data_IF_925709263901
#
_entry.id   IF_925709263901
#
_cell.length_a   1.000
_cell.length_b   1.000
_cell.length_c   1.000
_cell.angle_alpha   90.00
_cell.angle_beta   90.00
_cell.angle_gamma   90.00
#
_symmetry.space_group_name_H-M   'P 1'
#
loop_
_entity.id
_entity.type
_entity.pdbx_description
1 polymer ?
#
# COMPACT_ATOMS: atom_id res chain seq x y z
N UNK A 1 3.67 14.86 -2.33
CA UNK A 1 5.19 15.41 -2.16
C UNK A 1 5.99 13.79 -2.89
N UNK A 2 5.80 12.43 -1.40
CA UNK A 2 6.75 11.30 -1.76
C UNK A 2 6.54 10.85 -2.90
N UNK A 3 5.22 10.23 -3.59
CA UNK A 3 5.19 9.69 -4.49
C UNK A 3 5.44 10.04 -6.03
N UNK A 4 5.45 11.45 -6.09
CA UNK A 4 5.62 12.42 -7.00
C UNK A 4 7.42 12.08 -6.73
N UNK A 5 8.31 11.99 -6.10
CA UNK A 5 9.97 11.99 -5.96
C UNK A 5 10.38 10.32 -6.13
N UNK A 6 9.28 9.65 -5.51
CA UNK A 6 9.50 7.71 -5.60
C UNK A 6 9.27 7.20 -7.00
N UNK A 7 8.52 8.37 -8.03
CA UNK A 7 7.01 7.43 -8.62
C UNK A 7 7.40 6.50 -9.27
N UNK A 8 8.48 6.14 -9.89
CA UNK A 8 9.13 4.59 -10.00
C UNK A 8 9.67 3.44 -9.28
N UNK A 9 10.12 4.04 -7.57
CA UNK A 9 10.76 3.35 -6.79
C UNK A 9 10.07 1.70 -6.96
N UNK A 10 8.83 1.46 -6.71
CA UNK A 10 7.92 0.35 -6.54
C UNK A 10 7.14 0.11 -7.80
N UNK A 11 7.38 0.49 -8.79
CA UNK A 11 7.10 -0.43 -10.29
C UNK A 11 7.52 -1.66 -10.52
N UNK A 12 7.19 -2.95 -10.68
CA UNK A 12 8.12 -3.75 -11.37
C UNK A 12 8.40 -3.64 -12.82
N UNK A 13 8.19 -2.55 -13.47
CA UNK A 13 8.79 -2.58 -14.43
C UNK A 13 10.18 -1.59 -14.15
N UNK A 14 10.01 -1.31 -13.13
CA UNK A 14 11.19 -0.26 -12.81
C UNK A 14 12.44 -1.22 -11.91
N UNK A 15 11.93 -1.73 -11.31
CA UNK A 15 12.89 -2.35 -10.03
C UNK A 15 13.16 -3.66 -10.54
N UNK A 16 12.38 -4.47 -11.81
CA UNK A 16 13.07 -5.02 -12.80
C UNK A 16 12.52 -7.14 -12.12
N UNK A 17 11.46 -6.59 -10.60
CA UNK A 17 11.23 -7.26 -9.90
C UNK A 17 9.74 -7.60 -9.75
N UNK A 18 8.74 -9.01 -9.43
CA UNK A 18 7.65 -8.83 -9.57
C UNK A 18 7.29 -8.21 -8.00
N UNK A 19 7.81 -7.43 -7.11
CA UNK A 19 7.33 -7.33 -5.96
C UNK A 19 5.60 -6.64 -5.73
N UNK A 20 5.91 -6.13 -6.59
CA UNK A 20 3.71 -5.31 -6.47
C UNK A 20 3.39 -6.17 -7.18
N UNK A 21 3.33 -7.05 -8.31
CA UNK A 21 2.98 -8.59 -8.59
C UNK A 21 2.71 -9.46 -7.26
N UNK A 22 3.40 -9.77 -7.16
CA UNK A 22 3.48 -11.03 -5.70
C UNK A 22 2.59 -10.48 -4.67
N UNK A 23 3.00 -9.45 -4.30
CA UNK A 23 1.88 -8.51 -3.22
C UNK A 23 0.42 -8.54 -3.82
N UNK A 24 0.56 -8.46 -4.87
CA UNK A 24 -1.23 -8.41 -5.34
C UNK A 24 -1.87 -9.63 -5.27
N UNK A 25 -1.17 -10.13 -5.95
CA UNK A 25 -1.87 -11.89 -6.35
C UNK A 25 -1.90 -12.43 -4.64
N UNK A 26 -1.06 -12.28 -3.97
CA UNK A 26 -1.21 -12.52 -2.90
C UNK A 26 -2.65 -11.77 -1.92
N UNK A 27 -2.33 -10.87 -2.11
CA UNK A 27 -3.46 -10.35 -1.07
C UNK A 27 -5.08 -10.39 -2.00
N UNK A 28 -5.31 -10.53 -3.07
CA UNK A 28 -6.23 -10.38 -3.62
C UNK A 28 -6.93 -11.57 -3.93
N UNK A 29 -5.86 -12.26 -4.27
CA UNK A 29 -5.97 -13.95 -4.64
C UNK A 29 -6.79 -14.16 -5.68
N UNK A 30 -7.22 -13.15 -6.60
CA UNK A 30 -7.69 -13.11 -7.74
C UNK A 30 -6.31 -13.79 -8.97
N UNK A 31 -7.39 -14.26 -10.30
CA UNK A 31 -6.28 -14.91 -10.80
C UNK A 31 -6.11 -14.13 -12.27
N UNK A 32 -5.15 -13.72 -12.55
CA UNK A 32 -5.06 -12.85 -13.96
C UNK A 32 -5.97 -12.62 -14.66
N UNK A 33 -6.35 -13.93 -15.17
CA UNK A 33 -7.14 -14.12 -16.51
C UNK A 33 -9.21 -13.30 -16.03
N UNK A 34 -9.18 -13.09 -14.93
CA UNK A 34 -10.17 -13.19 -14.39
C UNK A 34 -10.09 -11.06 -14.42
N UNK A 35 -9.53 -10.76 -14.32
CA UNK A 35 -9.17 -9.17 -14.65
C UNK A 35 -9.71 -8.85 -16.33
N UNK A 36 -9.01 -9.57 -17.21
CA UNK A 36 -8.94 -9.08 -18.63
C UNK A 36 -10.14 -9.01 -19.13
N UNK A 37 -9.68 -7.64 -19.61
CA UNK A 37 -11.42 -6.94 -19.79
C UNK A 37 -11.91 -6.34 -18.85
N UNK A 38 -12.08 -6.73 -17.76
CA UNK A 38 -12.68 -6.20 -16.50
C UNK A 38 -12.48 -4.92 -16.26
N UNK A 39 -13.69 -3.64 -15.98
CA UNK A 39 -12.89 -2.76 -15.08
C UNK A 39 -12.42 -3.08 -13.54
N UNK A 40 -11.65 -2.39 -13.18
CA UNK A 40 -11.05 -2.17 -11.57
C UNK A 40 -10.92 -0.96 -11.11
N UNK A 41 -11.43 -0.84 -10.09
CA UNK A 41 -11.35 0.34 -9.43
C UNK A 41 -10.54 0.29 -7.94
N UNK A 42 -9.14 1.18 -8.38
CA UNK A 42 -7.65 1.24 -7.65
C UNK A 42 -7.83 2.50 -6.75
N UNK A 43 -8.57 2.06 -5.61
CA UNK A 43 -8.75 3.60 -4.58
C UNK A 43 -7.29 3.79 -3.74
N UNK A 44 -6.59 4.99 -3.68
CA UNK A 44 -5.50 5.17 -3.18
C UNK A 44 -4.10 4.61 -4.02
N UNK A 45 -4.42 5.08 -5.64
CA UNK A 45 -3.50 4.52 -6.47
C UNK A 45 -1.80 4.79 -6.30
N UNK A 46 -1.17 6.04 -5.32
CA UNK A 46 -0.24 6.05 -5.20
C UNK A 46 0.54 6.62 -6.38
N UNK A 47 1.44 6.01 -6.95
CA UNK A 47 2.28 6.45 -8.01
C UNK A 47 1.87 5.31 -9.17
N UNK A 48 0.55 4.54 -8.60
CA UNK A 48 -0.03 3.17 -9.72
C UNK A 48 1.11 1.86 -9.96
N UNK A 49 1.23 1.50 -8.53
CA UNK A 49 2.23 0.49 -8.33
C UNK A 49 1.33 -0.80 -8.99
N UNK A 50 0.13 -0.76 -8.33
CA UNK A 50 -0.44 -2.19 -8.31
C UNK A 50 -1.64 -1.85 -9.15
N UNK A 51 -1.83 -0.46 -10.08
CA UNK A 51 -2.81 -0.10 -11.05
C UNK A 51 -1.75 -0.81 -12.62
N UNK A 52 -0.41 -0.74 -12.29
CA UNK A 52 0.50 -1.61 -13.42
C UNK A 52 -0.01 -2.94 -13.37
N UNK A 53 0.27 -3.85 -12.12
CA UNK A 53 -0.23 -5.60 -12.69
C UNK A 53 -1.39 -5.38 -13.02
N UNK A 54 -2.60 -4.85 -12.71
CA UNK A 54 -3.89 -5.12 -13.23
C UNK A 54 -3.79 -4.33 -14.63
N UNK A 55 -3.07 -3.52 -15.00
CA UNK A 55 -3.11 -3.14 -16.67
C UNK A 55 -2.52 -4.44 -17.62
N UNK A 56 -1.59 -4.66 -16.46
CA UNK A 56 -0.69 -5.82 -17.03
C UNK A 56 -1.42 -7.34 -17.45
N UNK A 57 -2.56 -7.39 -16.61
CA UNK A 57 -3.22 -8.75 -16.44
C UNK A 57 -4.34 -8.63 -17.30
N UNK A 58 -4.40 -7.71 -18.25
CA UNK A 58 -5.19 -6.83 -19.78
C UNK A 58 -6.60 -5.95 -18.76
N UNK A 59 -6.91 -5.52 -17.98
CA UNK A 59 -7.85 -4.76 -17.17
C UNK A 59 -8.05 -3.05 -17.58
N UNK A 60 -9.39 -2.91 -17.53
CA UNK A 60 -9.32 -1.34 -17.01
C UNK A 60 -9.50 -0.99 -16.01
N UNK A 61 -8.06 -0.13 -15.80
CA UNK A 61 -8.17 0.37 -14.47
C UNK A 61 -8.31 1.89 -14.56
N UNK A 62 -9.54 2.35 -12.97
CA UNK A 62 -9.49 3.47 -12.30
C UNK A 62 -8.62 4.00 -11.37
N UNK A 63 -7.78 4.29 -11.42
CA UNK A 63 -6.74 4.89 -10.52
C UNK A 63 -7.05 5.74 -9.74
N UNK A 64 -7.40 5.93 -8.58
CA UNK A 64 -8.03 7.47 -7.82
C UNK A 64 -6.52 7.35 -6.64
N UNK A 65 -6.11 8.88 -6.48
CA UNK A 65 -5.95 9.01 -5.38
C UNK A 65 -6.63 10.64 -4.80
N UNK A 66 -6.51 10.87 -3.53
CA UNK A 66 -6.61 12.23 -2.96
C UNK A 66 -5.80 13.29 -3.67
N UNK A 67 -4.18 13.26 -3.39
CA UNK A 67 -2.91 13.52 -3.52
C UNK A 67 -3.07 13.80 -4.72
N UNK A 68 -1.43 14.70 -5.13
CA UNK A 68 -1.23 14.72 -6.23
C UNK A 68 -0.44 13.85 -6.58
N UNK A 69 -0.35 12.52 -5.70
CA UNK A 69 0.22 11.18 -6.49
C UNK A 69 -0.25 10.58 -7.59
N UNK A 70 -1.69 11.33 -8.09
CA UNK A 70 -2.07 10.92 -9.36
C UNK A 70 -0.80 11.66 -10.77
N UNK A 71 -0.46 12.42 -10.16
CA UNK A 71 0.41 13.04 -11.22
C UNK A 71 1.29 11.89 -11.40
N UNK A 72 2.17 11.23 -10.56
CA UNK A 72 2.90 10.61 -10.69
C UNK A 72 2.18 8.95 -11.34
N UNK A 73 1.22 8.38 -11.02
CA UNK A 73 0.29 7.50 -11.37
C UNK A 73 0.30 7.50 -13.10
N UNK A 74 -0.42 8.93 -13.42
CA UNK A 74 -0.33 9.09 -14.70
C UNK A 74 1.07 9.39 -15.34
N UNK A 75 1.67 10.07 -14.99
CA UNK A 75 3.22 10.27 -15.76
C UNK A 75 3.73 8.53 -16.01
N UNK A 76 3.94 7.85 -14.86
CA UNK A 76 3.93 6.26 -15.41
C UNK A 76 2.94 5.45 -15.80
N UNK A 77 1.90 5.85 -16.58
CA UNK A 77 0.96 4.54 -16.93
C UNK A 77 -0.05 5.53 -17.84
N UNK A 78 0.46 6.27 -18.50
CA UNK A 78 -0.33 6.75 -19.27
C UNK A 78 -0.27 6.42 -20.64
N UNK A 79 0.73 5.24 -21.01
CA UNK A 79 1.44 4.83 -22.35
C UNK A 79 0.13 3.68 -21.91
N UNK A 80 -0.73 3.12 -21.20
CA UNK A 80 -1.54 1.77 -21.36
C UNK A 80 -3.04 2.76 -21.50
N UNK A 81 -3.49 2.40 -22.95
CA UNK A 81 -4.74 2.78 -23.16
C UNK A 81 -5.79 2.50 -22.16
N UNK A 82 -5.75 1.29 -21.19
CA UNK A 82 -6.84 1.20 -20.18
C UNK A 82 -6.88 1.70 -18.83
N UNK A 83 -6.24 3.10 -18.67
CA UNK A 83 -5.97 3.69 -17.23
C UNK A 83 -6.89 4.72 -17.38
N UNK A 84 -7.14 4.94 -16.48
CA UNK A 84 -7.88 6.26 -16.06
C UNK A 84 -7.51 6.71 -14.70
N UNK A 85 -6.89 7.78 -14.62
CA UNK A 85 -6.40 8.21 -13.51
C UNK A 85 -7.18 9.80 -13.30
N UNK A 86 -7.42 9.74 -12.01
CA UNK A 86 -8.96 10.62 -11.41
C UNK A 86 -8.01 11.04 -9.88
N UNK A 87 -8.11 12.43 -9.65
CA UNK A 87 -7.71 12.94 -8.45
C UNK A 87 -9.55 13.04 -7.93
N UNK A 88 -9.69 12.29 -6.57
CA UNK A 88 -11.00 12.09 -5.71
C UNK A 88 -10.71 11.57 -4.71
N UNK A 89 -11.75 12.05 -3.81
CA UNK A 89 -11.47 11.86 -2.12
C UNK A 89 -12.57 10.39 -1.94
N UNK A 90 -11.99 9.05 -1.14
CA UNK A 90 -11.69 7.95 -1.06
C UNK A 90 -13.80 8.50 -0.09
N UNK A 91 -13.83 9.15 0.48
CA UNK A 91 -15.19 9.66 1.31
C UNK A 91 -16.17 9.95 0.14
N UNK A 92 -15.99 10.24 -0.52
CA UNK A 92 -17.05 10.89 -1.56
C UNK A 92 -17.05 10.56 -3.30
N UNK A 93 -16.59 8.80 -3.23
CA UNK A 93 -16.10 8.57 -4.87
C UNK A 93 -17.44 9.29 -5.60
N UNK A 94 -16.44 9.93 -7.08
CA UNK A 94 -17.47 10.61 -7.90
C UNK A 94 -17.82 9.13 -9.25
N UNK A 95 -18.21 7.90 -8.61
CA UNK A 95 -18.75 6.71 -9.58
C UNK A 95 -20.13 6.27 -8.93
N UNK A 96 -20.69 5.72 -10.12
CA UNK A 96 -22.22 5.41 -9.76
C UNK A 96 -21.63 3.75 -8.85
N UNK A 97 -22.77 3.85 -8.06
CA UNK A 97 -22.45 2.49 -7.31
C UNK A 97 -22.65 1.54 -8.30
N UNK A 98 -21.79 -0.04 -7.45
CA UNK A 98 -22.35 -1.20 -8.40
C UNK A 98 -21.51 -1.16 -9.63
N UNK A 99 -20.54 0.18 -10.14
CA UNK A 99 -20.31 0.44 -11.56
C UNK A 99 -18.75 -1.15 -11.29
N UNK A 100 -18.26 -1.35 -10.77
CA UNK A 100 -16.80 -2.44 -10.35
C UNK A 100 -16.77 -3.40 -10.25
N UNK A 101 -16.93 -4.45 -11.24
CA UNK A 101 -16.57 -5.92 -10.72
C UNK A 101 -15.32 -6.01 -9.79
N UNK A 102 -14.49 -5.37 -9.73
CA UNK A 102 -13.17 -5.65 -8.48
C UNK A 102 -12.89 -4.34 -8.23
N UNK A 103 -12.74 -4.08 -6.86
CA UNK A 103 -12.33 -3.34 -5.69
C UNK A 103 -11.14 -3.42 -5.38
N UNK A 104 -10.51 -2.42 -5.19
CA UNK A 104 -9.22 -2.44 -4.34
C UNK A 104 -8.91 -1.51 -3.72
N UNK A 105 -8.35 -1.67 -2.28
CA UNK A 105 -7.83 -0.51 -2.04
C UNK A 105 -6.34 -1.03 -0.70
N UNK A 106 -5.10 -0.75 -1.45
CA UNK A 106 -4.12 -1.55 -0.33
C UNK A 106 -3.01 -0.38 -0.39
N UNK A 107 -2.86 -0.56 0.80
CA UNK A 107 -1.94 0.35 1.64
C UNK A 107 -2.32 1.36 2.07
N UNK A 108 -3.79 1.73 1.94
CA UNK A 108 -4.17 3.51 2.14
C UNK A 108 -5.11 3.48 3.55
N UNK A 109 -5.80 2.80 3.92
CA UNK A 109 -7.39 3.01 4.57
C UNK A 109 -6.44 3.51 6.16
N UNK A 110 -5.62 2.83 6.55
CA UNK A 110 -4.98 3.19 7.66
C UNK A 110 -4.38 4.65 7.65
N UNK A 111 -3.83 4.79 6.26
CA UNK A 111 -3.26 6.64 6.18
C UNK A 111 -5.00 7.53 6.09
N UNK A 112 -5.80 7.29 6.46
CA UNK A 112 -7.08 7.97 6.40
C UNK A 112 -7.48 8.44 8.09
N UNK A 113 -8.14 9.69 8.12
CA UNK A 113 -8.81 9.86 9.22
C UNK A 113 -9.62 9.08 10.41
N UNK A 114 -10.56 8.53 9.11
CA UNK A 114 -11.40 7.55 9.70
C UNK A 114 -11.10 6.44 9.17
N UNK A 115 -10.81 5.38 9.16
CA UNK A 115 -10.51 4.12 8.38
C UNK A 115 -11.98 3.18 8.29
N UNK A 116 -13.44 3.66 9.26
CA UNK A 116 -14.29 3.08 8.74
C UNK A 116 -15.14 3.29 7.84
N UNK A 117 -15.31 4.77 7.84
CA UNK A 117 -15.69 5.33 7.39
C UNK A 117 -15.36 5.42 5.44
N UNK A 118 -13.75 5.61 5.80
CA UNK A 118 -13.25 5.15 4.33
C UNK A 118 -13.10 3.88 3.40
N UNK A 119 -13.38 2.79 4.46
CA UNK A 119 -13.86 1.40 4.35
C UNK A 119 -15.13 1.04 3.32
N UNK A 120 -15.99 1.90 3.99
CA UNK A 120 -17.81 1.95 4.35
C UNK A 120 -17.88 2.34 2.84
N UNK A 121 -17.26 3.31 2.57
CA UNK A 121 -17.44 3.61 0.74
C UNK A 121 -16.77 2.78 -0.59
N UNK A 122 -16.27 1.69 0.21
CA UNK A 122 -15.99 0.98 -1.46
C UNK A 122 -16.70 -0.16 -1.74
N UNK A 123 -17.30 -0.86 -0.56
CA UNK A 123 -18.71 -2.08 -0.97
C UNK A 123 -19.82 -1.27 -2.05
N UNK A 124 -19.60 -0.35 -1.42
CA UNK A 124 -21.00 0.53 -2.53
C UNK A 124 -20.02 0.87 -4.21
N UNK A 125 -19.08 0.55 -4.37
CA UNK A 125 -18.78 0.66 -5.73
C UNK A 125 -18.57 -1.02 -6.20
N UNK A 126 -18.89 -2.05 -5.66
CA UNK A 126 -18.40 -3.11 -6.31
C UNK A 126 -20.26 -3.82 -6.89
N UNK A 127 -19.74 -4.38 -7.87
CA UNK A 127 -21.10 -4.89 -8.39
C UNK A 127 -21.43 -5.92 -8.16
N UNK A 128 -23.04 -6.05 -7.67
CA UNK A 128 -23.16 -6.72 -7.27
C UNK A 128 -23.79 -8.27 -7.98
N UNK A 129 -23.85 -9.31 -7.78
CA UNK A 129 -23.61 -10.76 -8.06
C UNK A 129 -22.17 -11.10 -8.49
N UNK A 130 -21.51 -11.01 -7.85
CA UNK A 130 -20.03 -11.90 -7.53
C UNK A 130 -18.89 -10.34 -8.09
N UNK A 131 -19.66 -9.60 -7.81
CA UNK A 131 -18.10 -8.43 -7.30
C UNK A 131 -17.68 -8.50 -6.37
N UNK A 132 -16.08 -8.18 -6.44
CA UNK A 132 -14.56 -8.77 -5.42
C UNK A 132 -14.34 -7.63 -4.91
N UNK A 133 -14.07 -7.53 -3.75
CA UNK A 133 -13.86 -6.18 -2.79
C UNK A 133 -11.87 -6.97 -2.38
N UNK A 134 -10.72 -6.44 -1.84
CA UNK A 134 -9.80 -6.26 -1.21
C UNK A 134 -9.57 -4.97 -0.91
N UNK A 135 -9.29 -5.25 0.26
CA UNK A 135 -8.76 -4.00 1.09
C UNK A 135 -7.30 -4.68 2.25
N UNK A 136 -6.33 -3.74 2.35
CA UNK A 136 -5.30 -4.23 3.47
C UNK A 136 -5.21 -3.22 4.02
N UNK A 137 -4.93 -3.52 5.70
CA UNK A 137 -4.11 -2.79 6.82
C UNK A 137 -3.20 -2.89 7.25
N UNK A 138 -2.72 -2.21 8.11
CA UNK A 138 -1.54 -2.49 8.88
C UNK A 138 -1.97 -2.74 10.08
N UNK A 139 -1.55 -4.69 11.04
CA UNK A 139 -2.00 -5.50 11.63
C UNK A 139 -1.95 -4.63 12.97
N UNK A 140 -2.83 -4.44 13.75
CA UNK A 140 -2.96 -3.89 15.24
C UNK A 140 -2.38 -5.00 15.95
N UNK A 141 -0.81 -5.00 16.55
CA UNK A 141 -0.75 -6.12 18.01
C UNK A 141 0.23 -5.47 18.69
N UNK A 142 0.03 -6.10 19.51
CA UNK A 142 0.84 -5.52 20.65
C UNK A 142 2.48 -5.43 20.61
N UNK A 143 2.64 -6.74 19.91
CA UNK A 143 4.56 -6.27 19.17
C UNK A 143 4.74 -5.09 18.94
N UNK A 144 3.70 -4.59 18.28
CA UNK A 144 4.15 -3.20 16.97
C UNK A 144 4.00 -1.89 17.64
N UNK A 145 4.31 -1.99 19.09
CA UNK A 145 4.38 -0.78 20.01
C UNK A 145 5.95 -0.67 20.60
N UNK A 146 6.28 -2.05 20.56
CA UNK A 146 8.04 -2.03 20.27
C UNK A 146 8.52 -1.40 19.51
N UNK A 147 7.68 -1.01 18.25
CA UNK A 147 8.71 -0.85 16.87
C UNK A 147 9.22 0.94 17.18
N UNK A 148 10.81 0.84 17.05
CA UNK A 148 11.29 2.77 17.62
C UNK A 148 9.99 3.62 16.36
N UNK A 149 9.57 2.78 15.27
CA UNK A 149 8.40 3.83 14.73
C UNK A 149 7.40 4.74 15.34
N UNK A 150 6.76 3.77 16.01
CA UNK A 150 6.03 4.54 17.00
C UNK A 150 6.34 5.31 17.97
N UNK A 151 7.56 5.34 18.51
CA UNK A 151 7.94 6.02 19.85
C UNK A 151 8.31 7.76 18.73
N UNK A 152 9.14 7.41 17.76
CA UNK A 152 9.55 8.47 17.28
C UNK A 152 8.52 9.45 16.17
N UNK A 153 7.50 8.27 15.36
CA UNK A 153 6.38 8.85 15.23
C UNK A 153 5.34 10.45 15.78
N UNK A 154 5.36 10.82 16.99
CA UNK A 154 4.54 11.33 17.58
C UNK A 154 5.36 12.67 17.76
N UNK A 155 6.58 12.91 16.90
CA UNK A 155 7.66 14.03 16.56
C UNK A 155 7.23 14.53 15.34
N UNK A 156 7.33 13.21 14.76
CA UNK A 156 8.33 12.98 13.34
C UNK A 156 6.91 13.76 12.51
N UNK A 157 5.58 13.51 13.05
CA UNK A 157 4.47 13.23 11.63
C UNK A 157 4.52 14.94 11.68
N UNK A 158 5.03 15.69 12.97
CA UNK A 158 4.44 17.12 12.82
C UNK A 158 5.87 18.29 11.89
N UNK A 159 6.88 17.52 12.10
CA UNK A 159 8.01 17.98 11.43
C UNK A 159 7.24 18.50 9.55
N UNK A 160 7.73 19.67 9.37
CA UNK A 160 7.46 19.96 7.46
C UNK A 160 8.51 18.25 6.79
N UNK A 161 7.55 18.22 5.87
CA UNK A 161 7.77 17.30 4.86
C UNK A 161 9.18 17.68 4.53
N UNK A 162 9.45 18.58 3.67
CA UNK A 162 10.60 18.72 3.44
C UNK A 162 11.88 18.61 4.49
N UNK A 163 11.46 18.95 5.40
CA UNK A 163 13.05 18.61 6.48
C UNK A 163 12.90 17.70 7.18
N UNK A 164 11.59 16.83 7.40
CA UNK A 164 11.89 14.96 7.20
C UNK A 164 12.65 14.40 6.51
N UNK A 165 12.33 14.61 5.25
CA UNK A 165 13.58 14.40 4.23
C UNK A 165 14.65 14.35 3.93
N UNK A 166 14.50 15.73 4.14
CA UNK A 166 15.96 16.30 4.37
C UNK A 166 17.01 15.31 5.62
N UNK A 167 16.45 15.18 6.60
CA UNK A 167 17.19 14.71 7.35
C UNK A 167 17.40 13.03 7.28
N UNK A 168 16.06 12.14 6.77
CA UNK A 168 16.53 10.90 6.18
C UNK A 168 17.25 10.76 5.26
N UNK A 169 17.57 11.81 4.71
CA UNK A 169 18.48 11.22 3.23
C UNK A 169 19.54 11.24 3.53
N UNK A 170 19.92 11.99 4.82
CA UNK A 170 21.30 11.58 5.22
C UNK A 170 21.59 10.62 6.54
N UNK A 171 20.23 10.45 7.41
CA UNK A 171 20.21 9.17 7.97
C UNK A 171 20.07 7.86 7.77
N UNK A 172 19.90 7.73 7.02
CA UNK A 172 19.27 6.33 6.00
C UNK A 172 20.27 5.61 5.37
N UNK A 173 21.54 6.10 4.70
CA UNK A 173 22.55 5.63 4.00
C UNK A 173 23.47 5.52 5.72
N UNK A 174 23.35 5.91 6.53
CA UNK A 174 24.27 5.99 7.89
C UNK A 174 23.45 4.13 8.39
N UNK A 175 22.11 4.72 8.66
CA UNK A 175 21.70 3.50 9.82
C UNK A 175 21.45 1.93 8.76
N UNK A 176 21.04 1.89 7.39
CA UNK A 176 20.94 1.03 6.85
C UNK A 176 21.95 -0.29 6.78
N UNK A 177 23.29 0.31 6.94
CA UNK A 177 24.53 -0.44 7.16
C UNK A 177 24.95 -1.46 8.29
N UNK A 178 23.94 -0.76 9.50
CA UNK A 178 24.10 -0.99 11.28
C UNK A 178 22.90 -1.96 10.66
N UNK A 179 21.48 -1.60 10.05
CA UNK A 179 20.48 -2.79 10.49
C UNK A 179 20.78 -4.44 9.59
N UNK A 180 21.37 -3.52 8.54
CA UNK A 180 22.06 -5.03 7.66
C UNK A 180 23.14 -6.04 8.55
N UNK A 181 23.77 -5.17 9.37
CA UNK A 181 24.83 -5.98 9.95
C UNK A 181 24.35 -6.66 11.43
N UNK A 182 23.13 -5.92 11.63
CA UNK A 182 22.78 -6.62 12.74
C UNK A 182 21.78 -7.47 12.58
N UNK A 183 21.08 -7.96 11.05
CA UNK A 183 19.96 -8.85 10.71
C UNK A 183 20.87 -10.05 10.44
N UNK A 184 22.05 -9.98 10.11
CA UNK A 184 23.29 -11.12 10.14
C UNK A 184 23.91 -11.90 11.39
N UNK A 185 23.05 -11.57 13.13
CA UNK A 185 23.17 -11.96 13.94
C UNK A 185 22.14 -12.93 14.10
N UNK A 186 22.86 -14.40 13.84
CA UNK A 186 21.95 -15.75 14.84
C UNK A 186 20.87 -15.41 15.77
N UNK A 187 19.66 -15.86 15.01
CA UNK A 187 18.53 -16.19 16.53
C UNK A 187 17.48 -14.78 16.34
N UNK A 188 18.99 -14.06 16.71
CA UNK A 188 18.29 -12.82 17.15
C UNK A 188 18.28 -11.44 16.36
N UNK A 189 18.63 -11.55 14.50
CA UNK A 189 19.27 -10.72 13.98
C UNK A 189 17.63 -9.63 13.10
N UNK A 190 16.54 -10.73 13.45
CA UNK A 190 15.97 -10.58 12.52
C UNK A 190 14.30 -9.36 13.84
N UNK A 191 14.75 -9.83 14.97
CA UNK A 191 14.34 -8.35 16.24
C UNK A 191 15.51 -7.68 16.19
N UNK A 192 16.80 -7.51 16.27
CA UNK A 192 18.02 -6.30 16.49
C UNK A 192 17.54 -5.37 15.16
N UNK A 193 17.25 -5.64 13.66
CA UNK A 193 17.32 -4.78 12.91
C UNK A 193 16.25 -3.96 12.77
N UNK A 194 14.62 -4.25 13.12
CA UNK A 194 13.37 -3.92 13.95
C UNK A 194 13.79 -2.58 14.96
N UNK A 195 14.85 -2.91 15.56
CA UNK A 195 15.58 -1.47 16.59
C UNK A 195 15.58 -0.78 15.80
N UNK A 196 16.44 -0.80 14.96
CA UNK A 196 17.25 0.49 14.20
C UNK A 196 15.98 0.97 12.97
N UNK A 197 15.92 2.45 13.41
CA UNK A 197 14.36 3.29 12.51
C UNK A 197 14.66 3.43 11.19
N UNK A 198 14.80 2.30 10.59
CA UNK A 198 14.96 2.35 9.11
C UNK A 198 14.44 0.96 8.32
N UNK A 199 13.75 1.35 7.46
CA UNK A 199 13.36 0.18 6.64
C UNK A 199 14.44 -0.66 5.90
N UNK A 200 14.44 -1.72 6.24
CA UNK A 200 15.51 -2.61 5.66
C UNK A 200 14.87 -4.00 4.68
N UNK A 201 15.03 -3.64 3.80
CA UNK A 201 14.66 -4.90 2.54
C UNK A 201 15.87 -5.91 1.98
N UNK A 202 16.82 -5.83 3.02
CA UNK A 202 18.22 -6.72 2.00
C UNK A 202 17.77 -8.29 2.80
N UNK A 203 18.31 -9.05 1.31
CA UNK A 203 17.67 -10.23 1.35
C UNK A 203 15.98 -10.71 1.21
N UNK A 204 15.19 -9.84 1.23
CA UNK A 204 14.09 -9.95 1.14
C UNK A 204 13.56 -9.51 -0.53
N UNK A 205 14.20 -8.55 -0.79
CA UNK A 205 14.46 -8.35 -2.40
C UNK A 205 15.34 -8.35 -2.70
N UNK A 206 15.32 -9.07 -4.41
CA UNK A 206 16.79 -9.00 -4.71
C UNK A 206 17.04 -7.64 -5.83
N UNK A 207 16.62 -6.83 -5.14
CA UNK A 207 17.24 -5.04 -5.66
C UNK A 207 18.85 -5.09 -5.83
N UNK A 208 18.91 -3.80 -6.81
CA UNK A 208 20.58 -3.54 -6.96
C UNK A 208 20.22 -2.18 -5.40
N UNK A 209 21.85 -2.33 -5.26
CA UNK A 209 22.16 -0.93 -4.13
C UNK A 209 21.81 0.01 -4.21
N UNK A 210 21.79 0.77 -5.36
CA UNK A 210 20.91 1.67 -5.15
C UNK A 210 19.50 1.50 -4.94
N UNK A 211 19.17 0.98 -6.01
CA UNK A 211 17.39 0.40 -5.89
C UNK A 211 16.78 0.40 -4.36
N UNK A 212 17.62 -0.12 -3.73
CA UNK A 212 17.38 -0.69 -2.31
C UNK A 212 17.44 0.61 -1.37
N UNK A 213 18.08 1.27 -1.78
CA UNK A 213 18.42 2.64 -0.74
C UNK A 213 17.16 3.76 -0.89
N UNK A 214 17.13 3.87 -2.43
CA UNK A 214 15.81 4.52 -2.79
C UNK A 214 14.72 3.51 -2.10
N UNK A 215 14.45 2.63 -2.11
CA UNK A 215 12.99 1.61 -1.60
C UNK A 215 13.12 2.01 0.67
N UNK A 216 14.20 1.66 0.65
CA UNK A 216 15.01 1.88 2.26
C UNK A 216 14.24 3.63 2.75
N UNK A 217 14.36 4.47 1.90
CA UNK A 217 14.56 5.91 1.87
C UNK A 217 12.80 6.11 2.09
N UNK A 218 12.30 5.49 0.52
CA UNK A 218 10.71 5.92 0.62
C UNK A 218 10.04 5.13 1.84
N UNK A 219 10.20 4.24 2.01
CA UNK A 219 9.42 3.44 3.17
C UNK A 219 9.89 3.69 4.25
N UNK A 220 10.90 4.19 4.84
CA UNK A 220 11.48 5.06 5.89
C UNK A 220 11.14 5.93 6.25
N UNK A 221 10.72 6.80 4.85
CA UNK A 221 9.80 8.06 5.04
C UNK A 221 8.31 8.18 5.37
N UNK A 222 7.95 7.15 4.62
CA UNK A 222 6.43 6.83 4.82
C UNK A 222 6.16 6.46 6.20
N UNK A 223 7.02 5.67 7.24
CA UNK A 223 6.58 5.46 8.46
C UNK A 223 7.10 6.30 9.50
N UNK A 224 7.79 7.52 9.37
CA UNK A 224 7.93 8.97 9.59
C UNK A 224 6.27 9.88 9.16
N UNK A 225 6.53 9.85 8.19
CA UNK A 225 5.79 11.16 7.38
C UNK A 225 4.28 11.20 7.67
N UNK A 226 3.26 10.00 7.71
CA UNK A 226 1.91 9.79 7.63
C UNK A 226 1.13 10.90 8.68
N UNK A 227 0.51 11.71 8.88
CA UNK A 227 -0.66 12.43 9.92
C UNK A 227 -1.10 10.98 10.74
N UNK A 228 -1.87 10.19 10.17
CA UNK A 228 -2.87 9.20 10.30
C UNK A 228 -1.37 7.98 10.00
N UNK A 229 -1.92 6.78 11.27
CA UNK A 229 -1.71 5.75 11.34
C UNK A 229 -2.07 4.88 12.03
N UNK A 230 -3.58 3.97 11.57
CA UNK A 230 -4.22 3.53 12.53
C UNK A 230 -4.96 2.08 11.85
N UNK A 231 -3.51 1.38 12.47
CA UNK A 231 -3.29 0.12 12.34
C UNK A 231 -5.33 -0.67 13.12
N UNK A 232 -5.45 -1.87 12.00
CA UNK A 232 -6.83 -2.40 12.62
C UNK A 232 -6.02 -4.16 13.16
N UNK A 233 -7.60 -4.68 13.58
CA UNK A 233 -7.45 -5.87 14.15
C UNK A 233 -8.08 -7.12 13.03
N UNK A 234 -7.95 -8.29 12.74
CA UNK A 234 -8.75 -9.04 11.87
C UNK A 234 -10.21 -9.04 12.28
N UNK A 235 -10.14 -8.54 13.71
CA UNK A 235 -11.85 -9.37 14.05
C UNK A 235 -12.57 -7.43 13.69
N UNK A 236 -12.04 -6.60 13.61
CA UNK A 236 -12.51 -5.63 13.25
C UNK A 236 -12.59 -5.44 11.86
N UNK A 237 -11.57 -5.80 11.28
CA UNK A 237 -11.89 -5.97 9.31
C UNK A 237 -12.91 -7.25 8.79
N UNK A 238 -13.56 -8.21 9.44
CA UNK A 238 -14.33 -8.79 9.20
C UNK A 238 -15.50 -8.36 9.66
N UNK A 239 -15.66 -7.74 10.64
CA UNK A 239 -17.01 -7.09 11.40
C UNK A 239 -17.09 -6.02 10.57
N UNK A 240 -15.76 -5.47 9.62
CA UNK A 240 -16.85 -4.29 8.37
C UNK A 240 -17.23 -5.10 7.39
N UNK A 241 -16.41 -6.12 6.89
CA UNK A 241 -17.27 -6.80 5.64
C UNK A 241 -17.97 -7.67 5.46
N UNK A 242 -18.75 -8.10 7.17
CA UNK A 242 -19.96 -8.30 7.59
C UNK A 242 -20.51 -7.57 7.69
N UNK A 243 -20.89 -6.32 8.03
CA UNK A 243 -21.81 -5.23 8.07
C UNK A 243 -21.67 -4.50 6.77
N UNK A 244 -21.25 -4.77 5.84
CA UNK A 244 -21.29 -4.71 4.49
C UNK A 244 -21.84 -5.49 3.70
N UNK A 245 -22.09 -6.70 3.90
CA UNK A 245 -23.30 -7.19 3.39
C UNK A 245 -22.29 -8.35 2.70
N UNK A 246 -21.01 -8.56 2.78
CA UNK A 246 -19.92 -9.11 2.01
C UNK A 246 -20.43 -10.72 2.04
N UNK A 247 -20.21 -11.57 1.09
CA UNK A 247 -19.80 -13.56 1.22
C UNK A 247 -18.79 -13.85 0.96
N UNK A 248 -18.30 -14.69 1.12
CA UNK A 248 -17.17 -15.45 1.03
C UNK A 248 -15.82 -14.82 1.69
N UNK A 249 -15.93 -14.26 3.04
CA UNK A 249 -14.66 -13.37 3.24
C UNK A 249 -13.73 -13.96 4.25
N UNK A 250 -12.72 -13.36 3.59
CA UNK A 250 -11.66 -14.13 3.90
C UNK A 250 -10.80 -12.97 4.21
N UNK A 251 -10.06 -13.10 5.86
CA UNK A 251 -9.07 -12.57 6.15
C UNK A 251 -7.80 -13.00 6.72
N UNK A 252 -6.88 -12.34 5.87
CA UNK A 252 -5.92 -13.02 6.08
C UNK A 252 -4.30 -12.35 6.68
N UNK A 253 -3.31 -12.94 6.84
CA UNK A 253 -1.74 -12.05 6.59
C UNK A 253 -1.01 -12.43 5.63
N UNK A 254 -1.34 -11.60 4.51
CA UNK A 254 -0.54 -11.28 3.41
C UNK A 254 0.78 -10.38 3.12
N UNK A 255 1.95 -10.15 4.14
CA UNK A 255 2.52 -9.30 4.66
C UNK A 255 1.76 -8.08 5.05
N UNK A 256 0.48 -7.94 5.00
CA UNK A 256 -0.57 -6.99 5.87
C UNK A 256 -1.75 -8.05 5.91
N UNK A 257 -2.62 -7.42 6.95
CA UNK A 257 -3.65 -7.36 7.28
C UNK A 257 -5.18 -7.84 6.40
N UNK A 258 -4.78 -8.24 5.58
CA UNK A 258 -6.30 -8.25 4.39
C UNK A 258 -7.40 -8.84 4.65
N UNK A 259 -8.73 -8.16 4.43
CA UNK A 259 -9.77 -8.51 3.79
C UNK A 259 -10.14 -8.69 3.03
N UNK A 260 -10.80 -9.70 2.30
CA UNK A 260 -11.54 -10.13 0.90
C UNK A 260 -12.67 -10.64 0.76
N UNK A 261 -13.69 -10.02 -0.29
CA UNK A 261 -14.56 -11.00 -0.29
C UNK A 261 -15.71 -10.70 -1.47
N UNK A 262 -16.49 -11.07 -1.62
CA UNK A 262 -17.81 -10.88 -2.69
C UNK A 262 -18.73 -10.71 -2.96
N UNK A 263 -19.46 -9.59 -3.21
CA UNK A 263 -20.70 -9.11 -3.23
C UNK A 263 -21.86 -9.81 -4.01
#
# INVERSE_FOLDING_TARGET
MQWNQFRQTQLDSYSGHPVSADRFWEATGWAANDLNGQWILDVGCGAGRFAEVALNAGAKVVALDYSSAVDACYANLKHHPNVHVVQGDIYALPFKPGSFPFVYSLGVLQHTPDVASAFAALPAMVRGGGGRLCVDYYAKTWKSRLLPKYWLRPMTKHLPKAVLFSFLQKAVPLLLPVSCMLERVPLLGGWLKRMVPVANHFGAIPLSDVQRREWSLLDTFDWFSPQYDNPQTAATARMWMEKAEMKEIEVLNAGHLVARGKK
#
